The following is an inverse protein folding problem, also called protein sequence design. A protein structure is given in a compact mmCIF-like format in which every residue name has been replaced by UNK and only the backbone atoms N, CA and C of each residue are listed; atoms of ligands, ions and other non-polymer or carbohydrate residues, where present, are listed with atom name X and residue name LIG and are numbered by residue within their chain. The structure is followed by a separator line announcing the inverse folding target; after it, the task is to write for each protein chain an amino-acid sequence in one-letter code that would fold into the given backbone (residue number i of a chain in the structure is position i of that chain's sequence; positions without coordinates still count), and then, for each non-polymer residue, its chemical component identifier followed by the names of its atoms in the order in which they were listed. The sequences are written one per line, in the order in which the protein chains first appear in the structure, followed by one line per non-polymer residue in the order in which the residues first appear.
data_IF_094686252242
#
_entry.id   IF_094686252242
#
_cell.length_a   1.000
_cell.length_b   1.000
_cell.length_c   1.000
_cell.angle_alpha   90.00
_cell.angle_beta   90.00
_cell.angle_gamma   90.00
#
_symmetry.space_group_name_H-M   'P 1'
#
loop_
_entity.id
_entity.type
_entity.pdbx_description
1 polymer ?
#
# COMPACT_ATOMS: atom_id res chain seq x y z
N UNK A 1 0.01 15.79 -2.58
CA UNK A 1 1.10 15.09 -2.20
C UNK A 1 -0.21 13.70 -1.22
N UNK A 2 0.61 12.37 -2.07
CA UNK A 2 -0.35 11.40 -1.51
C UNK A 2 0.52 10.64 -0.75
N UNK A 3 -0.58 10.09 0.23
CA UNK A 3 -0.43 8.92 1.33
C UNK A 3 -0.88 7.72 1.00
N UNK A 4 0.13 6.46 0.85
CA UNK A 4 -0.69 5.25 0.91
C UNK A 4 -0.65 4.63 2.02
N UNK A 5 -1.71 3.93 2.49
CA UNK A 5 -2.06 3.26 4.44
C UNK A 5 -1.99 1.92 3.37
N UNK A 6 -1.48 0.85 3.39
CA UNK A 6 -1.19 -0.52 3.52
C UNK A 6 -1.90 -1.87 4.80
N UNK A 7 -2.48 -2.38 4.87
CA UNK A 7 -2.83 -3.39 5.56
C UNK A 7 -2.43 -4.79 4.79
N UNK A 8 -1.71 -5.70 5.55
CA UNK A 8 -1.58 -7.08 4.92
C UNK A 8 -1.13 -8.01 5.69
N UNK A 9 -0.70 -9.15 5.38
CA UNK A 9 -0.53 -10.36 6.07
C UNK A 9 -1.38 -10.69 7.66
N UNK A 10 -2.27 -10.07 7.41
CA UNK A 10 -3.38 -10.56 9.15
C UNK A 10 -4.59 -10.75 8.26
N UNK A 11 -5.36 -9.73 8.06
CA UNK A 11 -6.86 -10.24 7.38
C UNK A 11 -6.71 -9.98 5.84
N UNK A 12 -8.36 -9.49 5.67
CA UNK A 12 -8.26 -8.65 4.12
C UNK A 12 -7.14 -7.75 3.95
N UNK A 13 -6.21 -8.20 2.83
CA UNK A 13 -5.32 -7.26 2.76
C UNK A 13 -6.13 -5.85 2.17
N UNK A 14 -5.29 -4.86 2.30
CA UNK A 14 -6.09 -3.26 1.17
C UNK A 14 -5.15 -2.27 1.47
N UNK A 15 -5.43 -1.51 0.69
CA UNK A 15 -4.70 0.40 0.56
C UNK A 15 -5.77 0.84 0.50
N UNK A 16 -5.35 2.07 1.14
CA UNK A 16 -5.69 3.71 0.83
C UNK A 16 -5.07 4.09 0.61
N UNK A 17 -5.63 5.43 -0.19
CA UNK A 17 -4.76 6.36 -0.94
C UNK A 17 -5.39 7.79 -0.02
N UNK A 18 -4.32 8.53 0.12
CA UNK A 18 -5.05 10.10 0.86
C UNK A 18 -4.23 11.17 -0.07
N UNK A 19 -5.36 11.88 -0.53
CA UNK A 19 -4.28 13.39 -0.82
C UNK A 19 -4.90 14.85 -0.39
N UNK A 20 -3.77 15.16 0.31
CA UNK A 20 -3.95 16.12 0.95
C UNK A 20 -4.46 16.13 2.59
N UNK A 21 -4.60 15.22 3.06
CA UNK A 21 -5.46 14.66 4.15
C UNK A 21 -6.57 14.61 3.76
N UNK A 22 -7.34 13.95 2.36
CA UNK A 22 -8.55 13.86 2.05
C UNK A 22 -8.36 12.11 1.67
N UNK A 23 -9.24 11.36 1.98
CA UNK A 23 -9.29 9.66 1.68
C UNK A 23 -9.81 10.11 0.12
N UNK A 24 -9.39 9.48 -1.07
CA UNK A 24 -9.54 9.13 -1.78
C UNK A 24 -10.01 8.18 -2.26
N UNK A 25 -9.17 7.20 -1.75
CA UNK A 25 -9.34 5.50 -2.99
C UNK A 25 -9.20 4.75 -1.68
N UNK A 26 -10.13 3.77 -1.43
CA UNK A 26 -9.78 3.08 -0.55
C UNK A 26 -10.45 1.18 -1.21
N UNK A 27 -9.26 -0.19 -1.49
CA UNK A 27 -10.05 -1.28 -1.34
C UNK A 27 -9.27 -2.31 -0.77
N UNK A 28 -9.86 -3.53 -1.37
CA UNK A 28 -9.12 -4.78 -0.92
C UNK A 28 -8.17 -5.79 -1.72
N UNK A 29 -7.90 -6.13 -1.83
CA UNK A 29 -6.47 -6.77 -2.70
C UNK A 29 -7.99 -7.95 -3.36
N UNK A 30 -8.49 -8.82 -2.60
CA UNK A 30 -9.85 -9.70 -2.87
C UNK A 30 -10.19 -8.92 -4.11
N UNK A 31 -10.83 -7.64 -4.21
CA UNK A 31 -11.66 -7.42 -5.39
C UNK A 31 -10.95 -7.76 -6.76
N UNK A 32 -9.17 -7.47 -6.71
CA UNK A 32 -8.21 -7.66 -8.07
C UNK A 32 -8.63 -9.14 -8.34
N UNK A 33 -7.84 -10.11 -6.83
CA UNK A 33 -7.29 -11.75 -7.07
C UNK A 33 -8.75 -12.46 -6.67
N UNK A 34 -9.73 -12.09 -6.70
CA UNK A 34 -10.74 -12.75 -6.14
C UNK A 34 -10.76 -13.75 -5.07
N UNK A 35 -9.77 -13.95 -4.54
CA UNK A 35 -9.42 -14.84 -3.33
C UNK A 35 -9.91 -13.88 -2.31
N UNK A 36 -11.08 -14.87 -1.36
CA UNK A 36 -11.70 -14.31 -0.39
C UNK A 36 -10.92 -14.31 0.74
N UNK A 37 -10.75 -12.86 1.32
CA UNK A 37 -9.87 -12.76 2.67
C UNK A 37 -8.72 -13.03 2.27
N UNK A 38 -8.05 -12.33 1.17
CA UNK A 38 -6.79 -12.32 0.39
C UNK A 38 -5.91 -11.74 1.69
N UNK A 39 -5.18 -12.31 2.49
CA UNK A 39 -3.77 -11.22 3.15
C UNK A 39 -2.75 -11.14 2.47
N UNK A 40 -2.89 -11.60 1.51
CA UNK A 40 -0.79 -11.25 0.85
C UNK A 40 -0.57 -9.97 0.97
N UNK A 41 0.18 -9.47 0.49
CA UNK A 41 0.83 -7.70 0.12
C UNK A 41 -0.18 -7.39 -0.93
N UNK A 42 -0.65 -6.80 -0.75
CA UNK A 42 -1.81 -6.12 -1.56
C UNK A 42 -0.96 -5.40 -3.09
N UNK A 43 -0.57 -6.04 -3.82
CA UNK A 43 0.23 -5.84 -4.65
C UNK A 43 -0.78 -4.96 -5.99
N UNK A 44 -1.48 -5.91 -6.27
CA UNK A 44 -2.68 -5.83 -7.57
C UNK A 44 -3.40 -4.63 -7.25
N UNK A 45 -4.02 -4.37 -5.68
CA UNK A 45 -4.22 -2.96 -5.62
C UNK A 45 -3.29 -1.47 -5.40
N UNK A 46 -2.09 -2.26 -4.85
CA UNK A 46 -0.99 -0.75 -5.76
C UNK A 46 -0.92 -0.71 -6.59
N UNK A 47 -0.83 -1.83 -7.54
CA UNK A 47 -0.24 -1.48 -9.41
C UNK A 47 -1.55 -0.97 -9.53
N UNK A 48 -2.52 -0.78 -9.45
CA UNK A 48 -4.28 0.39 -9.91
C UNK A 48 -3.81 1.42 -9.58
N UNK A 49 -3.55 1.57 -7.79
CA UNK A 49 -3.09 2.69 -7.44
C UNK A 49 -2.18 3.67 -8.31
N UNK A 50 -1.69 3.23 -7.95
CA UNK A 50 -0.15 3.58 -8.94
C UNK A 50 -0.01 4.32 -10.45
N UNK A 51 -0.66 3.49 -11.41
CA UNK A 51 -1.39 3.60 -12.86
C UNK A 51 -2.24 4.93 -12.72
N UNK A 52 -3.88 4.49 -11.90
CA UNK A 52 -4.24 5.43 -12.09
C UNK A 52 -4.20 6.87 -11.72
N UNK A 53 -3.44 7.19 -10.52
CA UNK A 53 -2.95 8.20 -10.00
C UNK A 53 -2.20 8.70 -10.26
N UNK A 54 -0.99 8.18 -11.39
CA UNK A 54 0.24 8.17 -11.49
C UNK A 54 1.50 8.98 -10.33
N UNK A 55 0.74 7.88 -9.41
CA UNK A 55 2.09 7.69 -8.49
C UNK A 55 3.58 7.81 -8.53
N UNK A 56 4.73 8.54 -8.21
CA UNK A 56 5.72 8.55 -8.10
C UNK A 56 6.94 9.00 -7.16
N UNK A 57 7.91 9.12 -6.93
CA UNK A 57 8.61 9.65 -6.20
C UNK A 57 8.05 10.74 -5.57
N UNK A 58 8.45 12.03 -6.87
CA UNK A 58 7.64 12.99 -6.37
C UNK A 58 6.57 14.06 -5.61
N UNK A 59 5.46 12.66 -5.86
CA UNK A 59 4.22 13.15 -5.62
C UNK A 59 4.01 12.23 -4.02
N UNK A 60 4.44 11.47 -3.87
CA UNK A 60 4.52 10.53 -2.45
C UNK A 60 5.04 10.92 -1.59
N UNK A 61 3.78 11.47 -0.71
CA UNK A 61 4.63 11.60 0.85
C UNK A 61 5.61 10.58 1.56
N UNK A 62 4.38 9.49 1.84
CA UNK A 62 4.44 8.58 2.98
C UNK A 62 3.70 7.12 2.49
N UNK A 63 4.19 6.34 3.01
CA UNK A 63 3.83 4.61 3.07
C UNK A 63 3.53 4.82 4.28
N UNK A 64 1.93 4.24 5.07
CA UNK A 64 1.73 3.82 6.54
C UNK A 64 1.52 2.55 6.46
N UNK A 65 2.24 1.62 7.28
CA UNK A 65 1.56 0.32 7.62
C UNK A 65 1.00 0.11 8.70
N UNK A 66 -0.18 -0.64 8.34
CA UNK A 66 -1.10 -0.98 9.78
C UNK A 66 -0.27 -2.44 10.22
N UNK A 67 0.27 -2.79 11.08
CA UNK A 67 0.41 -3.88 11.60
C UNK A 67 1.70 -4.25 12.63
N UNK A 68 1.75 -5.29 13.08
CA UNK A 68 3.38 -5.41 14.16
C UNK A 68 4.29 -5.36 13.36
N UNK A 69 5.38 -4.53 13.96
CA UNK A 69 6.17 -4.07 12.71
C UNK A 69 7.62 -4.83 12.74
N UNK A 70 7.56 -5.78 13.69
CA UNK A 70 8.63 -6.39 13.91
C UNK A 70 9.17 -7.71 12.65
N UNK A 71 8.46 -8.62 12.11
CA UNK A 71 8.56 -9.04 11.22
C UNK A 71 8.40 -9.12 10.14
N UNK A 72 6.96 -8.43 9.84
CA UNK A 72 6.38 -8.05 8.26
C UNK A 72 6.58 -6.68 7.95
N UNK A 73 6.61 -5.58 8.88
CA UNK A 73 7.54 -4.20 8.89
C UNK A 73 8.55 -4.54 7.28
N UNK A 74 9.99 -5.33 7.67
CA UNK A 74 10.92 -5.65 6.77
C UNK A 74 10.36 -5.93 5.27
N UNK A 75 9.46 -7.12 5.76
CA UNK A 75 9.08 -8.03 3.99
C UNK A 75 8.49 -6.28 3.51
N UNK A 76 7.08 -5.54 4.35
CA UNK A 76 6.48 -4.54 3.50
C UNK A 76 7.74 -3.71 2.76
N UNK A 77 8.90 -3.03 3.80
CA UNK A 77 9.86 -2.47 3.14
C UNK A 77 10.14 -3.17 1.73
N UNK A 78 10.76 -4.15 1.74
CA UNK A 78 11.38 -5.05 0.51
C UNK A 78 10.22 -4.74 -0.78
N UNK A 79 9.28 -5.34 -0.23
CA UNK A 79 7.93 -4.93 -1.54
C UNK A 79 7.52 -4.15 -2.18
N UNK A 80 8.14 -2.92 -1.49
CA UNK A 80 7.65 -1.44 -1.72
C UNK A 80 8.80 -1.19 -2.67
N UNK A 81 9.60 -1.30 -2.06
CA UNK A 81 10.84 -0.54 -2.96
C UNK A 81 11.73 -1.49 -3.63
N UNK A 82 11.41 -2.84 -3.93
CA UNK A 82 11.44 -3.36 -5.15
C UNK A 82 10.27 -3.35 -6.17
N UNK A 83 8.93 -3.13 -6.20
CA UNK A 83 8.11 -3.43 -6.84
C UNK A 83 7.33 -1.93 -7.06
N UNK A 84 7.82 -1.06 -6.64
CA UNK A 84 6.93 0.48 -6.77
C UNK A 84 8.09 1.32 -6.96
N UNK A 85 8.70 1.51 -5.66
CA UNK A 85 9.52 2.79 -5.52
C UNK A 85 10.84 2.55 -4.54
N UNK A 86 12.23 3.56 -4.88
CA UNK A 86 13.24 3.37 -4.76
C UNK A 86 13.72 3.95 -2.92
N UNK A 87 12.72 5.04 -2.69
CA UNK A 87 12.94 5.62 -1.10
C UNK A 87 12.03 5.53 -0.57
N UNK A 88 10.53 5.07 -0.29
CA UNK A 88 9.15 5.45 0.10
C UNK A 88 9.97 5.57 1.90
N UNK A 89 8.89 6.67 2.35
CA UNK A 89 8.83 7.45 3.42
C UNK A 89 7.55 6.49 4.17
N UNK A 90 8.10 5.83 5.21
CA UNK A 90 6.98 5.01 6.03
C UNK A 90 6.22 5.21 7.46
N UNK A 91 5.48 5.43 7.83
CA UNK A 91 4.73 5.65 8.63
C UNK A 91 4.17 4.24 9.70
N UNK A 92 4.60 3.91 10.76
CA UNK A 92 4.07 2.42 11.69
C UNK A 92 2.96 3.43 12.45
#
# INVERSE_FOLDING_TARGET
MYIIGISAYYHDSSVCLFRDNHLIFACEEEKFTGIKHDSSFPEKALEYIYKTYRINEKNLQAVCYYENPKLKYKRVIENVKKNFLHNPIFCI
#
